data_IF_830288190094
#
_entry.id   IF_830288190094
#
_cell.length_a   1.000
_cell.length_b   1.000
_cell.length_c   1.000
_cell.angle_alpha   90.00
_cell.angle_beta   90.00
_cell.angle_gamma   90.00
#
_symmetry.space_group_name_H-M   'P 1'
#
loop_
_entity.id
_entity.type
_entity.pdbx_description
1 polymer ?
#
# COMPACT_ATOMS: atom_id res chain seq x y z
N UNK A 1 8.40 -2.51 -10.48
CA UNK A 1 9.10 -1.15 -10.30
C UNK A 1 8.60 -0.69 -8.84
N UNK A 2 9.18 -0.91 -7.95
CA UNK A 2 8.75 0.44 -6.90
C UNK A 2 8.57 1.70 -7.06
N UNK A 3 7.86 2.06 -7.14
CA UNK A 3 7.89 3.80 -7.45
C UNK A 3 8.99 4.30 -6.14
N UNK A 4 10.01 5.24 -6.71
CA UNK A 4 11.19 5.95 -5.66
C UNK A 4 10.40 6.68 -5.30
N UNK A 5 9.36 7.37 -5.37
CA UNK A 5 9.01 8.76 -5.20
C UNK A 5 8.38 8.68 -3.87
N UNK A 6 8.32 9.46 -2.91
CA UNK A 6 7.63 9.80 -1.49
C UNK A 6 6.20 10.36 -1.82
N UNK A 7 5.56 9.74 -1.32
CA UNK A 7 3.86 10.14 -1.57
C UNK A 7 3.56 11.15 -0.25
N UNK A 8 3.94 12.41 -0.33
CA UNK A 8 3.46 13.38 0.71
C UNK A 8 2.20 13.53 0.86
N UNK A 9 1.63 12.99 2.08
CA UNK A 9 0.11 13.28 2.23
C UNK A 9 0.20 14.49 3.65
N UNK A 10 0.54 14.93 3.97
CA UNK A 10 0.84 16.28 4.74
C UNK A 10 2.46 16.25 5.81
N UNK A 11 2.16 17.72 6.57
CA UNK A 11 3.69 17.77 7.53
C UNK A 11 4.05 16.73 8.83
N UNK A 12 2.55 16.19 9.13
CA UNK A 12 2.86 14.48 9.84
C UNK A 12 2.85 13.40 9.24
N UNK A 13 2.90 13.55 7.50
CA UNK A 13 2.44 12.15 7.28
C UNK A 13 3.11 12.43 5.31
N UNK A 14 4.19 11.22 5.61
CA UNK A 14 4.70 10.95 3.91
C UNK A 14 4.87 9.18 4.11
N UNK A 15 4.83 9.05 2.96
CA UNK A 15 4.94 7.85 2.64
C UNK A 15 5.92 7.11 2.12
N UNK A 16 7.53 7.00 2.86
CA UNK A 16 8.23 6.54 1.97
C UNK A 16 8.30 5.26 0.55
N UNK A 17 9.23 5.80 -0.50
CA UNK A 17 9.27 4.49 -1.21
C UNK A 17 9.70 3.16 -0.56
N UNK A 18 10.12 3.08 0.40
CA UNK A 18 10.88 1.52 0.93
C UNK A 18 9.61 1.31 1.69
N UNK A 19 8.49 1.88 1.98
CA UNK A 19 7.39 1.70 3.05
C UNK A 19 6.12 0.79 2.17
N UNK A 20 6.08 1.18 1.10
CA UNK A 20 4.66 0.39 0.33
C UNK A 20 5.11 -0.73 -0.59
N UNK A 21 4.43 -1.45 -0.21
CA UNK A 21 4.73 -3.14 -1.52
C UNK A 21 3.87 -2.90 -2.62
N UNK A 22 4.30 -3.32 -3.44
CA UNK A 22 3.63 -3.52 -4.50
C UNK A 22 3.16 -5.22 -5.27
N UNK A 23 2.48 -5.67 -5.06
CA UNK A 23 2.12 -7.20 -5.58
C UNK A 23 0.90 -7.35 -6.74
N UNK A 24 1.45 -7.86 -8.21
CA UNK A 24 0.44 -7.86 -8.73
C UNK A 24 -0.30 -8.76 -8.91
N UNK A 25 -1.77 -9.22 -8.76
CA UNK A 25 -2.31 -10.26 -9.06
C UNK A 25 -3.04 -10.31 -9.57
N UNK A 26 -3.63 -11.85 -10.57
CA UNK A 26 -4.55 -11.56 -11.19
C UNK A 26 -5.98 -11.56 -10.81
N UNK A 27 -7.33 -10.27 -11.41
CA UNK A 27 -8.25 -10.62 -11.00
C UNK A 27 -9.22 -12.33 -11.18
N UNK A 28 -9.67 -12.39 -9.90
CA UNK A 28 -10.42 -13.94 -10.28
C UNK A 28 -11.42 -13.73 -10.75
N UNK A 29 -11.79 -12.52 -11.53
CA UNK A 29 -13.26 -12.51 -12.03
C UNK A 29 -14.09 -13.57 -12.53
N UNK A 30 -15.55 -14.05 -13.24
CA UNK A 30 -15.63 -15.13 -13.84
C UNK A 30 -15.85 -14.91 -15.29
N UNK A 31 -15.09 -15.61 -16.37
CA UNK A 31 -14.36 -15.87 -17.48
C UNK A 31 -15.14 -14.59 -18.46
N UNK A 32 -14.94 -13.55 -18.59
CA UNK A 32 -15.31 -13.34 -19.99
C UNK A 32 -13.71 -13.21 -20.90
N UNK A 33 -14.00 -13.02 -22.32
CA UNK A 33 -12.75 -13.35 -22.99
C UNK A 33 -11.35 -12.71 -22.80
N UNK A 34 -11.74 -11.79 -22.14
CA UNK A 34 -10.00 -10.71 -21.74
C UNK A 34 -9.39 -11.05 -20.35
N UNK A 35 -9.72 -12.10 -19.71
CA UNK A 35 -9.03 -12.30 -18.44
C UNK A 35 -8.05 -13.02 -18.64
N UNK A 36 -7.11 -13.35 -20.34
CA UNK A 36 -6.35 -14.65 -19.79
C UNK A 36 -4.74 -13.81 -20.18
N UNK A 37 -4.77 -12.28 -20.06
CA UNK A 37 -3.92 -11.49 -20.47
C UNK A 37 -3.12 -10.56 -19.39
N UNK A 38 -3.97 -9.92 -18.70
CA UNK A 38 -2.59 -8.89 -18.39
C UNK A 38 -3.44 -8.97 -16.38
N UNK A 39 -2.17 -9.23 -15.61
CA UNK A 39 -2.55 -8.93 -13.74
C UNK A 39 -2.65 -7.22 -13.92
N UNK A 40 -3.92 -7.04 -14.36
CA UNK A 40 -4.71 -5.85 -13.65
C UNK A 40 -4.70 -5.49 -12.41
N UNK A 41 -4.95 -6.39 -11.32
CA UNK A 41 -5.14 -5.89 -9.91
C UNK A 41 -3.83 -5.64 -9.63
N UNK A 42 -3.20 -5.13 -8.25
CA UNK A 42 -2.36 -4.80 -7.76
C UNK A 42 -2.95 -4.50 -6.31
N UNK A 43 -2.28 -5.64 -5.20
CA UNK A 43 -2.03 -5.65 -4.09
C UNK A 43 -1.22 -4.62 -3.65
N UNK A 44 -2.04 -3.77 -2.89
CA UNK A 44 -1.04 -2.32 -1.51
C UNK A 44 -0.76 -3.19 -0.34
N UNK A 45 1.16 -3.24 0.06
CA UNK A 45 0.82 -3.22 1.18
C UNK A 45 1.99 -2.43 2.21
N UNK A 46 1.33 -2.33 3.16
CA UNK A 46 2.20 -0.53 3.62
C UNK A 46 2.10 -0.97 5.46
N UNK A 47 3.45 -0.77 5.79
CA UNK A 47 4.27 -1.28 7.00
C UNK A 47 3.47 0.21 8.19
N UNK A 48 2.53 0.57 8.30
CA UNK A 48 2.66 1.31 9.14
C UNK A 48 3.33 1.91 10.40
N UNK A 49 3.58 0.84 10.85
CA UNK A 49 4.12 0.47 12.32
C UNK A 49 5.66 0.72 12.34
N UNK A 50 6.30 0.41 11.24
CA UNK A 50 7.62 0.97 11.32
C UNK A 50 7.96 1.98 10.18
N UNK A 51 6.99 2.43 9.90
CA UNK A 51 7.05 3.76 8.50
C UNK A 51 7.96 4.82 9.35
N UNK A 52 9.32 5.83 8.64
CA UNK A 52 9.93 6.70 9.42
C UNK A 52 9.06 7.67 9.07
N UNK A 53 8.53 7.91 8.22
CA UNK A 53 7.47 9.74 7.51
C UNK A 53 6.29 9.82 8.17
N UNK A 54 5.80 8.87 9.34
CA UNK A 54 4.77 9.03 10.24
C UNK A 54 5.17 9.43 11.72
N UNK A 55 4.49 10.84 11.77
CA UNK A 55 4.61 11.01 13.27
C UNK A 55 3.82 10.31 14.30
N UNK A 56 4.41 10.06 15.26
CA UNK A 56 3.46 9.33 16.27
C UNK A 56 1.85 9.15 16.53
N UNK A 57 1.31 10.62 16.52
CA UNK A 57 -0.08 11.13 16.18
C UNK A 57 -0.33 10.10 15.22
N UNK A 58 0.31 9.94 14.11
CA UNK A 58 -0.48 9.56 13.20
C UNK A 58 -0.70 8.28 12.84
N UNK A 59 0.91 7.43 12.78
CA UNK A 59 1.00 5.98 13.05
C UNK A 59 0.13 5.53 13.65
N UNK A 60 0.50 6.04 15.45
CA UNK A 60 -1.13 5.06 16.55
C UNK A 60 -2.36 5.09 15.66
N UNK A 61 -2.23 6.22 15.18
CA UNK A 61 -4.12 6.19 14.78
C UNK A 61 -4.08 4.96 13.19
N UNK A 62 -3.00 5.13 12.53
CA UNK A 62 -2.94 4.27 11.84
C UNK A 62 -3.17 2.89 11.51
N UNK A 63 -2.23 2.94 12.73
CA UNK A 63 -2.03 1.01 13.47
C UNK A 63 -3.92 0.75 14.38
N UNK A 64 -4.62 1.85 14.51
CA UNK A 64 -5.61 1.77 15.58
C UNK A 64 -6.72 1.10 14.26
N UNK A 65 -6.27 2.01 12.98
CA UNK A 65 -7.41 1.92 11.63
C UNK A 65 -6.80 0.45 11.26
N UNK A 66 -5.77 0.06 10.74
CA UNK A 66 -5.60 -1.28 10.06
C UNK A 66 -6.09 -2.60 11.20
N UNK A 67 -6.29 -2.58 12.41
CA UNK A 67 -6.50 -3.33 13.34
C UNK A 67 -5.24 -4.37 12.49
N UNK A 68 -6.12 -6.10 13.02
CA UNK A 68 -5.48 -7.15 12.45
C UNK A 68 -4.21 -6.99 11.98
N UNK A 69 -3.93 -5.80 10.54
CA UNK A 69 -3.31 -6.03 9.55
C UNK A 69 -2.74 -5.24 9.84
N UNK A 70 -2.33 -4.39 10.55
CA UNK A 70 -1.04 -3.18 10.97
C UNK A 70 0.29 -3.59 10.72
#
# INVERSE_FOLDING_TARGET
MASDDDIIISGEAVIRAGDLHEDFIRSSGPGGQNVNKVATAVQLRFDAANASGLSERVRARAIKLAGQRA
#
